data_IF_292044267092
#
_entry.id   IF_292044267092
#
_cell.length_a   1.000
_cell.length_b   1.000
_cell.length_c   1.000
_cell.angle_alpha   90.00
_cell.angle_beta   90.00
_cell.angle_gamma   90.00
#
_symmetry.space_group_name_H-M   'P 1'
#
loop_
_entity.id
_entity.type
_entity.pdbx_description
1 polymer ?
#
# COMPACT_ATOMS: atom_id res chain seq x y z
N UNK A 1 4.77 -8.43 -8.84
CA UNK A 1 5.80 -7.97 -9.40
C UNK A 1 7.33 -9.01 -9.15
N UNK A 2 8.27 -8.76 -10.62
CA UNK A 2 8.94 -9.75 -10.89
C UNK A 2 10.38 -9.22 -10.31
N UNK A 3 11.26 -10.33 -10.42
CA UNK A 3 12.70 -9.86 -9.90
C UNK A 3 13.38 -8.62 -10.90
N UNK A 4 13.04 -8.76 -12.12
CA UNK A 4 13.76 -7.54 -12.42
C UNK A 4 12.86 -5.90 -12.62
N UNK A 5 12.06 -6.45 -12.09
CA UNK A 5 11.10 -4.78 -11.79
C UNK A 5 11.38 -4.49 -10.46
N UNK A 6 11.88 -5.15 -9.48
CA UNK A 6 12.33 -5.00 -7.68
C UNK A 6 13.70 -4.36 -8.23
N UNK A 7 14.27 -4.92 -8.89
CA UNK A 7 16.00 -4.45 -8.85
C UNK A 7 15.98 -3.35 -10.32
N UNK A 8 15.14 -3.09 -11.14
CA UNK A 8 15.36 -1.75 -11.43
C UNK A 8 14.76 -0.58 -10.38
N UNK A 9 13.57 -0.98 -9.99
CA UNK A 9 12.86 0.39 -8.95
C UNK A 9 14.40 0.19 -7.75
N UNK A 10 14.87 -0.80 -7.20
CA UNK A 10 16.18 -0.66 -6.36
C UNK A 10 17.36 0.22 -6.51
N UNK A 11 17.38 0.24 -7.83
CA UNK A 11 18.64 0.86 -8.96
C UNK A 11 18.36 2.41 -9.05
N UNK A 12 16.72 2.56 -9.46
CA UNK A 12 16.12 3.99 -9.72
C UNK A 12 16.11 4.40 -8.01
N UNK A 13 15.86 3.95 -6.86
CA UNK A 13 15.62 4.58 -5.65
C UNK A 13 17.02 4.98 -5.05
N UNK A 14 17.66 4.79 -5.01
CA UNK A 14 19.52 4.60 -5.02
C UNK A 14 19.36 5.99 -5.93
N UNK A 15 19.63 6.12 -6.79
CA UNK A 15 19.75 7.40 -7.49
C UNK A 15 18.80 8.33 -7.02
N UNK A 16 17.72 8.27 -6.60
CA UNK A 16 17.10 9.23 -6.20
C UNK A 16 17.26 10.18 -5.14
N UNK A 17 17.32 11.45 -5.49
CA UNK A 17 17.27 12.37 -3.78
C UNK A 17 15.56 12.21 -2.97
N UNK A 18 16.21 13.35 -1.94
CA UNK A 18 14.93 13.15 -1.25
C UNK A 18 13.38 13.43 -1.29
N UNK A 19 13.46 14.83 -2.20
CA UNK A 19 11.95 15.10 -2.82
C UNK A 19 11.81 14.24 -3.69
N UNK A 20 12.26 13.33 -4.40
CA UNK A 20 11.83 12.44 -5.64
C UNK A 20 11.21 11.05 -4.41
N UNK A 21 12.13 10.96 -3.81
CA UNK A 21 11.58 9.82 -2.90
C UNK A 21 10.32 10.05 -2.05
N UNK A 22 10.57 11.42 -1.28
CA UNK A 22 9.10 11.75 -0.82
C UNK A 22 7.87 12.06 -1.94
N UNK A 23 8.38 12.41 -2.72
CA UNK A 23 7.17 11.87 -4.12
C UNK A 23 6.35 10.65 -4.24
N UNK A 24 7.48 9.80 -4.61
CA UNK A 24 7.91 8.59 -4.52
C UNK A 24 6.55 8.13 -3.34
N UNK A 25 6.75 8.07 -2.32
CA UNK A 25 5.91 7.35 -1.24
C UNK A 25 4.64 8.23 -1.26
N UNK A 26 4.26 9.46 -1.43
CA UNK A 26 3.18 9.62 -2.16
C UNK A 26 2.16 9.06 -3.08
N UNK A 27 3.15 8.89 -4.00
CA UNK A 27 2.41 8.19 -5.24
C UNK A 27 1.90 6.57 -4.62
N UNK A 28 2.95 6.05 -3.97
CA UNK A 28 2.84 4.88 -3.57
C UNK A 28 2.00 4.00 -2.13
N UNK A 29 1.39 5.58 -1.93
CA UNK A 29 0.04 5.63 -0.74
C UNK A 29 -1.02 4.47 -1.12
N UNK A 30 -1.23 3.57 -0.10
CA UNK A 30 -2.62 3.22 -0.07
C UNK A 30 -4.12 3.58 -0.74
N UNK A 31 -4.43 3.54 -1.76
CA UNK A 31 -5.50 4.34 -2.16
C UNK A 31 -6.60 3.63 -1.29
N UNK A 32 -6.50 2.72 -0.39
CA UNK A 32 -7.52 1.85 0.51
C UNK A 32 -7.31 2.26 2.19
N UNK A 33 -6.21 3.45 2.66
CA UNK A 33 -6.31 4.46 3.36
C UNK A 33 -7.52 5.65 3.16
N UNK A 34 -7.49 5.87 2.13
CA UNK A 34 -8.63 6.83 1.73
C UNK A 34 -9.41 6.23 2.18
N UNK A 35 -10.51 7.52 2.92
CA UNK A 35 -12.00 7.05 3.28
C UNK A 35 -12.62 6.81 2.55
N UNK A 36 -13.73 5.70 2.42
CA UNK A 36 -14.60 5.19 1.46
C UNK A 36 -15.79 6.16 0.99
N UNK A 37 -15.69 6.19 -0.19
CA UNK A 37 -16.72 7.69 -1.02
C UNK A 37 -17.39 6.55 -1.76
N UNK A 38 -18.82 7.04 -1.88
CA UNK A 38 -19.93 6.51 -2.58
C UNK A 38 -19.87 7.51 -3.74
N UNK A 39 -18.96 8.35 -4.58
CA UNK A 39 -18.53 9.20 -5.11
C UNK A 39 -17.22 8.30 -6.39
N UNK A 40 -16.66 7.77 -5.71
CA UNK A 40 -15.47 7.21 -5.86
C UNK A 40 -15.91 6.19 -6.96
N UNK A 41 -15.93 5.80 -7.97
CA UNK A 41 -16.48 4.79 -8.67
C UNK A 41 -15.26 3.50 -8.43
N UNK A 42 -14.66 3.58 -8.17
CA UNK A 42 -13.50 2.31 -8.02
C UNK A 42 -13.74 2.19 -6.47
N UNK A 43 -14.08 2.74 -5.87
CA UNK A 43 -14.52 2.14 -4.47
C UNK A 43 -15.61 1.57 -4.39
N UNK A 44 -16.65 1.85 -5.50
CA UNK A 44 -18.16 1.15 -5.57
C UNK A 44 -17.73 -0.12 -6.36
N UNK A 45 -16.87 0.16 -7.20
CA UNK A 45 -16.38 -1.76 -8.02
C UNK A 45 -16.18 -2.18 -7.30
N UNK A 46 -15.08 -1.85 -6.19
CA UNK A 46 -14.49 -3.29 -5.29
C UNK A 46 -15.87 -3.44 -4.44
N UNK A 47 -16.58 -2.32 -3.70
CA UNK A 47 -17.39 -2.80 -3.07
C UNK A 47 -18.45 -4.24 -3.81
N UNK A 48 -18.77 -3.51 -4.90
CA UNK A 48 -19.64 -4.82 -5.66
C UNK A 48 -19.09 -6.13 -5.71
N UNK A 49 -17.69 -6.12 -6.05
CA UNK A 49 -16.62 -7.49 -6.12
C UNK A 49 -16.62 -8.16 -5.01
N UNK A 50 -16.17 -7.02 -3.45
CA UNK A 50 -16.65 -8.38 -2.29
C UNK A 50 -17.55 -8.91 -1.55
N UNK A 51 -18.78 -7.65 -2.78
CA UNK A 51 -20.01 -8.27 -2.14
C UNK A 51 -20.38 -9.71 -3.03
N UNK A 52 -20.26 -9.24 -4.36
CA UNK A 52 -20.44 -10.56 -5.12
C UNK A 52 -19.67 -12.22 -4.44
N UNK A 53 -18.40 -11.94 -3.79
CA UNK A 53 -17.20 -13.09 -3.44
C UNK A 53 -17.98 -13.19 -2.19
N UNK A 54 -18.50 -12.50 -1.25
CA UNK A 54 -18.58 -13.07 -0.27
C UNK A 54 -20.12 -13.70 -0.45
N UNK A 55 -21.07 -13.12 -0.85
CA UNK A 55 -22.26 -13.85 -1.03
C UNK A 55 -22.82 -14.88 -1.74
N UNK A 56 -21.51 -15.31 -3.01
CA UNK A 56 -21.38 -17.16 -3.19
C UNK A 56 -20.50 -17.43 -2.50
N UNK A 57 -19.77 -17.00 -1.89
CA UNK A 57 -18.87 -17.76 -0.73
C UNK A 57 -19.95 -18.54 0.47
N UNK A 58 -20.64 -17.29 0.99
CA UNK A 58 -21.33 -17.87 1.93
C UNK A 58 -22.25 -18.64 1.35
N UNK A 59 -23.00 -18.44 -0.11
CA UNK A 59 -23.78 -19.68 -0.88
C UNK A 59 -23.07 -21.29 -0.48
N UNK A 60 -21.93 -21.19 -0.89
CA UNK A 60 -21.22 -22.45 -1.38
C UNK A 60 -20.85 -22.94 -0.32
N UNK A 61 -20.80 -22.39 1.16
CA UNK A 61 -20.19 -23.06 2.32
C UNK A 61 -21.65 -23.39 3.21
N UNK A 62 -22.62 -22.72 2.36
CA UNK A 62 -24.04 -23.24 3.38
C UNK A 62 -24.20 -24.68 3.75
N UNK A 63 -24.09 -25.28 4.62
CA UNK A 63 -24.27 -26.50 5.13
C UNK A 63 -25.88 -26.71 4.95
N UNK A 64 -26.15 -28.21 4.26
CA UNK A 64 -27.32 -28.02 3.83
C UNK A 64 -28.61 -28.55 5.49
N UNK A 65 -29.43 -26.97 5.57
CA UNK A 65 -30.01 -27.47 7.04
C UNK A 65 -31.02 -28.65 6.84
N UNK A 66 -31.00 -29.85 7.33
CA UNK A 66 -31.87 -30.79 7.27
C UNK A 66 -33.24 -30.38 8.49
N UNK A 67 -33.77 -29.43 7.76
CA UNK A 67 -35.01 -28.75 8.78
C UNK A 67 -35.87 -29.44 7.49
N UNK A 68 -36.28 -30.33 7.88
CA UNK A 68 -37.64 -30.85 7.64
C UNK A 68 -38.40 -30.75 5.96
N UNK A 69 -38.38 -32.30 5.50
CA UNK A 69 -39.15 -32.49 4.36
C UNK A 69 -40.24 -32.77 5.28
N UNK A 70 -41.34 -31.83 4.64
CA UNK A 70 -42.88 -31.64 4.71
C UNK A 70 -43.12 -31.64 3.64
N UNK A 71 -44.71 -32.63 3.68
CA UNK A 71 -45.15 -32.46 1.77
C UNK A 71 -45.52 -30.83 1.59
N UNK A 72 -44.88 -30.77 0.91
CA UNK A 72 -45.10 -29.22 0.60
C UNK A 72 -43.95 -28.18 -0.38
N UNK A 73 -42.57 -28.48 0.81
CA UNK A 73 -41.00 -27.66 0.85
C UNK A 73 -40.79 -27.87 -0.69
N UNK A 74 -41.32 -27.08 -1.80
CA UNK A 74 -40.60 -26.85 -3.17
C UNK A 74 -38.88 -27.04 -2.50
N UNK A 75 -38.09 -27.92 -3.10
CA UNK A 75 -36.47 -27.53 -3.26
C UNK A 75 -36.29 -25.86 -4.01
N UNK A 76 -36.02 -24.88 -3.25
CA UNK A 76 -35.40 -23.77 -3.65
C UNK A 76 -33.28 -24.24 -4.34
N UNK A 77 -33.77 -24.06 -5.64
CA UNK A 77 -32.83 -24.09 -6.47
C UNK A 77 -31.96 -22.85 -6.47
N UNK A 78 -31.01 -21.78 -6.14
CA UNK A 78 -30.23 -21.13 -6.04
C UNK A 78 -29.00 -21.13 -7.35
N UNK A 79 -29.20 -20.13 -8.50
CA UNK A 79 -28.12 -20.17 -9.55
C UNK A 79 -27.04 -19.43 -9.19
N UNK A 80 -26.18 -19.92 -8.99
CA UNK A 80 -25.13 -18.89 -8.81
C UNK A 80 -24.43 -18.80 -10.03
N UNK A 81 -24.11 -17.26 -10.36
CA UNK A 81 -22.64 -17.19 -11.44
C UNK A 81 -21.25 -17.10 -10.63
N UNK A 82 -20.82 -18.42 -11.33
CA UNK A 82 -19.53 -18.60 -11.06
C UNK A 82 -18.92 -17.89 -11.87
N UNK A 83 -18.82 -17.24 -13.16
CA UNK A 83 -17.75 -16.21 -13.98
C UNK A 83 -17.60 -15.58 -13.25
N UNK A 84 -18.92 -14.98 -12.95
CA UNK A 84 -18.40 -13.30 -12.42
C UNK A 84 -17.79 -13.54 -10.94
N UNK A 85 -18.04 -14.41 -10.37
CA UNK A 85 -16.95 -14.97 -9.23
C UNK A 85 -15.48 -14.51 -9.62
N UNK A 86 -15.51 -16.29 -10.56
CA UNK A 86 -13.93 -16.31 -10.46
C UNK A 86 -13.34 -14.85 -10.97
N UNK A 87 -14.11 -14.04 -11.98
CA UNK A 87 -13.39 -12.68 -12.47
C UNK A 87 -13.62 -11.87 -11.17
N UNK A 88 -14.47 -11.65 -10.12
CA UNK A 88 -13.95 -10.86 -8.78
C UNK A 88 -13.09 -11.46 -8.44
N UNK A 89 -12.84 -12.64 -8.01
CA UNK A 89 -11.71 -13.27 -7.06
C UNK A 89 -10.39 -13.08 -7.98
N UNK A 90 -9.97 -12.94 -9.22
CA UNK A 90 -8.99 -12.61 -9.89
C UNK A 90 -8.47 -11.30 -9.67
N UNK A 91 -9.75 -10.38 -9.82
CA UNK A 91 -9.41 -8.77 -10.04
C UNK A 91 -8.62 -8.86 -8.11
N UNK A 92 -9.58 -8.85 -7.43
CA UNK A 92 -9.28 -8.96 -5.38
C UNK A 92 -7.69 -9.66 -5.36
N UNK A 93 -7.62 -10.79 -6.13
CA UNK A 93 -5.90 -11.10 -6.00
C UNK A 93 -5.11 -10.24 -6.60
N UNK A 94 -5.33 -9.97 -7.72
CA UNK A 94 -4.49 -8.53 -8.39
C UNK A 94 -4.20 -7.47 -8.12
N UNK A 95 -5.31 -7.12 -7.17
CA UNK A 95 -5.46 -5.29 -6.29
C UNK A 95 -4.65 -5.88 -5.22
N UNK A 96 -4.65 -7.22 -4.66
CA UNK A 96 -3.47 -7.43 -3.33
C UNK A 96 -2.10 -7.62 -3.62
N UNK A 97 -2.16 -8.59 -4.79
CA UNK A 97 -0.34 -8.40 -5.35
C UNK A 97 -0.28 -6.79 -5.67
N UNK A 98 -1.01 -6.06 -5.81
CA UNK A 98 -0.44 -4.49 -6.55
C UNK A 98 -0.36 -3.67 -5.34
N UNK A 99 -1.26 -4.14 -4.07
CA UNK A 99 -0.65 -3.21 -2.89
C UNK A 99 1.18 -4.20 -2.14
N UNK A 100 0.61 -5.26 -2.20
CA UNK A 100 1.81 -6.13 -1.86
C UNK A 100 3.00 -5.10 -2.45
N UNK A 101 3.04 -5.19 -3.99
CA UNK A 101 4.24 -4.68 -4.68
C UNK A 101 4.56 -2.96 -4.48
N UNK A 102 3.24 -2.21 -4.36
CA UNK A 102 3.47 -0.60 -3.68
C UNK A 102 4.24 -0.87 -2.53
N UNK A 103 3.66 -2.14 -1.63
CA UNK A 103 4.10 -1.49 -0.52
C UNK A 103 5.73 -1.94 -0.16
N UNK A 104 6.26 -2.59 -0.59
CA UNK A 104 7.18 -3.06 -1.06
C UNK A 104 8.13 -2.21 -1.63
N UNK A 105 8.05 -1.55 -2.81
CA UNK A 105 8.63 -0.21 -3.28
C UNK A 105 8.52 1.25 -1.91
N UNK A 106 7.68 0.97 -1.34
CA UNK A 106 7.44 2.00 -0.23
C UNK A 106 8.69 1.64 1.34
N UNK A 107 9.09 1.30 1.55
CA UNK A 107 9.73 0.24 2.37
C UNK A 107 11.03 0.65 1.54
N UNK A 108 10.58 0.14 0.47
CA UNK A 108 12.46 0.78 0.04
C UNK A 108 12.85 2.33 0.15
N UNK A 109 12.06 3.10 -0.27
CA UNK A 109 12.00 4.74 -0.66
C UNK A 109 12.07 4.70 1.10
N UNK A 110 11.47 4.35 2.29
CA UNK A 110 11.45 4.60 3.52
C UNK A 110 13.19 4.62 3.95
N UNK A 111 13.84 3.18 3.95
CA UNK A 111 14.84 2.95 3.87
C UNK A 111 16.15 3.75 2.96
N UNK A 112 16.07 4.00 2.09
CA UNK A 112 16.79 4.81 1.70
C UNK A 112 16.66 6.19 2.42
N UNK A 113 15.19 7.26 2.89
CA UNK A 113 15.06 7.94 3.14
C UNK A 113 15.80 7.76 4.83
N UNK A 114 15.83 6.97 5.49
CA UNK A 114 16.38 6.92 6.97
C UNK A 114 17.93 6.93 6.81
N UNK A 115 18.27 6.06 5.88
CA UNK A 115 19.87 6.12 5.55
C UNK A 115 20.50 7.60 5.20
N UNK A 116 19.83 8.07 4.55
CA UNK A 116 19.83 9.70 4.18
C UNK A 116 20.14 10.43 5.20
N UNK A 117 19.00 10.11 6.17
CA UNK A 117 19.04 11.36 7.12
C UNK A 117 20.02 11.10 8.52
N UNK A 118 20.30 9.77 8.22
CA UNK A 118 21.72 9.27 9.44
C UNK A 118 23.14 9.89 8.68
N UNK A 119 23.02 9.93 7.88
CA UNK A 119 24.14 10.59 6.60
C UNK A 119 24.40 11.73 6.61
N UNK A 120 23.00 12.59 6.84
CA UNK A 120 23.44 14.38 7.49
C UNK A 120 23.62 14.06 8.79
N UNK A 121 22.91 13.53 9.62
CA UNK A 121 23.25 14.01 10.63
C UNK A 121 25.01 12.93 11.49
N UNK A 122 25.34 12.56 10.61
CA UNK A 122 26.60 11.92 10.70
C UNK A 122 27.84 13.46 9.87
N UNK A 123 27.26 14.17 9.61
CA UNK A 123 27.92 15.52 8.78
C UNK A 123 28.31 16.39 10.28
N UNK A 124 29.77 16.27 10.23
CA UNK A 124 30.24 17.14 11.07
C UNK A 124 29.56 18.78 10.76
N UNK A 125 29.40 19.72 11.64
CA UNK A 125 28.93 20.97 11.44
C UNK A 125 29.93 21.00 12.14
N UNK A 126 31.16 22.29 11.34
CA UNK A 126 32.03 22.63 12.06
C UNK A 126 31.35 23.62 12.90
N UNK A 127 31.41 23.74 14.07
CA UNK A 127 31.62 24.46 15.04
C UNK A 127 32.60 25.33 14.52
N UNK A 128 32.27 26.54 15.22
CA UNK A 128 32.95 27.87 14.75
C UNK A 128 34.49 27.36 16.16
N UNK A 129 35.22 27.46 15.46
CA UNK A 129 36.62 26.39 15.78
C UNK A 129 37.03 27.47 17.21
N UNK A 130 37.35 26.91 18.19
CA UNK A 130 37.42 27.60 19.37
C UNK A 130 38.65 28.91 19.63
N UNK A 131 39.55 29.00 18.16
CA UNK A 131 40.79 30.16 18.35
C UNK A 131 39.70 31.31 17.25
N UNK A 132 39.14 30.95 16.06
CA UNK A 132 38.07 31.24 15.58
C UNK A 132 37.06 32.31 16.07
N UNK A 133 36.37 31.52 17.25
CA UNK A 133 35.71 32.18 18.40
C UNK A 133 36.37 33.24 19.07
N UNK A 134 37.12 33.00 19.76
CA UNK A 134 37.89 33.97 20.43
C UNK A 134 38.72 34.95 19.53
N UNK A 135 39.15 35.22 18.25
CA UNK A 135 39.34 35.77 17.29
C UNK A 135 38.11 37.18 17.33
N UNK A 136 37.16 36.17 17.30
CA UNK A 136 36.15 37.19 17.09
C UNK A 136 35.39 37.78 17.75
N UNK A 137 35.70 36.96 19.40
CA UNK A 137 35.47 37.73 20.29
C UNK A 137 36.42 39.04 21.33
N UNK A 138 37.78 39.19 20.69
CA UNK A 138 38.74 39.94 20.30
C UNK A 138 38.34 41.18 19.65
N UNK A 139 38.31 40.94 18.48
CA UNK A 139 37.87 42.18 17.75
C UNK A 139 36.68 42.94 17.84
N UNK A 140 35.87 42.08 18.33
CA UNK A 140 34.59 42.92 19.13
C UNK A 140 34.60 43.50 20.28
N UNK A 141 35.63 43.36 20.49
CA UNK A 141 36.23 44.68 21.93
C UNK A 141 37.31 45.55 21.98
N UNK A 142 37.71 45.65 20.63
CA UNK A 142 38.38 47.00 20.49
C UNK A 142 37.21 47.71 19.65
#
# INVERSE_FOLDING_TARGET
MDDIELLDWQFRIAKMGRSELEVTLRAMADPDAKPFSLHDPEAVARLARQSLIGSTEAMLNRVPSNVGSGPGGGKRTVTVDLHGYYEAKTAEDAEAQDRADRAEIRAMCERRLAHMRHREELRHVPETSPLKAFITAYEASE
#
